data_IF_546741020581
#
_entry.id   IF_546741020581
#
_cell.length_a   1.000
_cell.length_b   1.000
_cell.length_c   1.000
_cell.angle_alpha   90.00
_cell.angle_beta   90.00
_cell.angle_gamma   90.00
#
_symmetry.space_group_name_H-M   'P 1'
#
loop_
_entity.id
_entity.type
_entity.pdbx_description
1 polymer ?
#
# COMPACT_ATOMS: atom_id res chain seq x y z
N UNK A 1 16.80 6.98 -19.79
CA UNK A 1 15.39 6.71 -19.99
C UNK A 1 15.37 6.29 -18.72
N UNK A 2 13.76 6.43 -18.16
CA UNK A 2 13.22 6.56 -17.16
C UNK A 2 13.72 4.60 -17.13
N UNK A 3 13.83 4.20 -15.58
CA UNK A 3 14.17 3.14 -15.47
C UNK A 3 12.31 2.56 -15.38
N UNK A 4 12.44 1.29 -16.22
CA UNK A 4 11.31 0.11 -16.55
C UNK A 4 11.11 -0.16 -15.08
N UNK A 5 9.56 -0.50 -14.80
CA UNK A 5 9.59 -1.48 -13.37
C UNK A 5 9.56 -2.71 -13.27
N UNK A 6 9.81 -3.30 -14.64
CA UNK A 6 10.23 -4.43 -15.30
C UNK A 6 11.35 -4.75 -15.61
N UNK A 7 11.90 -6.44 -15.68
CA UNK A 7 13.52 -6.65 -16.10
C UNK A 7 13.53 -6.14 -18.06
N UNK A 8 12.66 -6.79 -18.23
CA UNK A 8 11.77 -7.31 -20.06
C UNK A 8 10.30 -7.83 -20.01
N UNK A 9 10.41 -7.84 -21.17
CA UNK A 9 8.66 -8.10 -21.91
C UNK A 9 8.32 -9.37 -21.52
N UNK A 10 8.82 -10.49 -20.96
CA UNK A 10 8.92 -11.89 -20.43
C UNK A 10 8.04 -11.60 -18.80
N UNK A 11 9.12 -10.46 -18.41
CA UNK A 11 8.71 -10.42 -17.07
C UNK A 11 7.28 -9.17 -16.81
N UNK A 12 7.50 -8.04 -17.66
CA UNK A 12 5.91 -7.62 -17.66
C UNK A 12 4.91 -8.45 -17.66
N UNK A 13 4.90 -9.39 -19.32
CA UNK A 13 3.51 -10.27 -19.35
C UNK A 13 3.62 -11.38 -17.86
N UNK A 14 4.43 -11.40 -17.03
CA UNK A 14 4.18 -12.96 -15.87
C UNK A 14 3.28 -11.89 -15.06
N UNK A 15 4.10 -9.97 -14.48
CA UNK A 15 3.04 -9.38 -13.70
C UNK A 15 2.10 -8.74 -13.99
N UNK A 16 1.77 -8.80 -15.51
CA UNK A 16 0.37 -8.64 -16.02
C UNK A 16 -0.76 -9.85 -16.06
N UNK A 17 -0.11 -11.33 -15.99
CA UNK A 17 -0.95 -12.34 -15.17
C UNK A 17 -1.56 -12.33 -14.70
N UNK A 18 -0.55 -12.04 -13.40
CA UNK A 18 -1.04 -11.58 -12.00
C UNK A 18 -2.10 -10.89 -11.31
N UNK A 19 -1.63 -9.70 -12.30
CA UNK A 19 -2.64 -8.50 -12.08
C UNK A 19 -3.85 -8.98 -12.53
N UNK A 20 -3.90 -9.14 -13.38
CA UNK A 20 -5.55 -10.20 -14.35
C UNK A 20 -5.89 -11.11 -13.10
N UNK A 21 -5.46 -12.31 -12.72
CA UNK A 21 -5.58 -12.69 -11.24
C UNK A 21 -6.89 -12.43 -10.53
N UNK A 22 -5.33 -11.29 -9.89
CA UNK A 22 -6.31 -10.80 -8.74
C UNK A 22 -7.51 -9.92 -9.18
N UNK A 23 -6.97 -9.37 -10.52
CA UNK A 23 -8.62 -8.35 -10.95
C UNK A 23 -10.02 -9.86 -11.22
N UNK A 24 -10.03 -10.83 -11.28
CA UNK A 24 -10.83 -11.65 -11.75
C UNK A 24 -10.78 -12.31 -10.17
N UNK A 25 -10.69 -11.61 -8.89
CA UNK A 25 -11.07 -11.91 -7.52
C UNK A 25 -12.03 -10.77 -6.98
N UNK A 26 -11.69 -9.88 -7.98
CA UNK A 26 -12.81 -8.90 -7.31
C UNK A 26 -14.00 -8.43 -7.37
N UNK A 27 -14.85 -8.53 -5.96
CA UNK A 27 -16.41 -9.30 -6.64
C UNK A 27 -17.14 -8.02 -7.31
N UNK A 28 -17.80 -7.94 -8.49
CA UNK A 28 -18.93 -7.20 -8.94
C UNK A 28 -17.97 -6.70 -9.91
N UNK A 29 -18.56 -5.65 -10.83
CA UNK A 29 -18.03 -5.12 -11.88
C UNK A 29 -16.76 -4.18 -11.46
N UNK A 30 -15.65 -4.34 -12.21
CA UNK A 30 -14.24 -3.28 -11.92
C UNK A 30 -14.72 -2.25 -13.27
N UNK A 31 -14.97 -1.05 -13.04
CA UNK A 31 -14.39 -0.12 -14.73
C UNK A 31 -12.52 0.02 -14.43
N UNK A 32 -12.07 0.13 -15.48
CA UNK A 32 -10.79 1.25 -15.82
C UNK A 32 -10.44 2.23 -16.17
N UNK A 33 -10.02 2.72 -15.75
CA UNK A 33 -9.84 4.47 -15.84
C UNK A 33 -8.66 4.32 -16.34
N UNK A 34 -8.25 5.39 -17.06
CA UNK A 34 -6.95 6.36 -17.77
C UNK A 34 -7.27 7.88 -16.91
N UNK A 35 -6.50 8.65 -16.27
CA UNK A 35 -6.56 9.56 -15.62
C UNK A 35 -5.13 10.38 -16.06
N UNK A 36 -5.36 11.84 -16.53
CA UNK A 36 -4.20 12.44 -17.17
C UNK A 36 -3.54 12.92 -15.49
N UNK A 37 -2.42 13.27 -15.16
CA UNK A 37 -1.64 13.60 -14.68
C UNK A 37 -0.40 14.26 -15.10
N UNK A 38 0.49 15.68 -14.44
CA UNK A 38 1.54 15.90 -14.94
C UNK A 38 2.61 15.01 -14.78
N UNK A 39 2.06 13.56 -15.18
CA UNK A 39 3.61 12.55 -15.49
C UNK A 39 3.04 11.58 -16.24
N UNK A 40 1.70 11.67 -16.92
CA UNK A 40 1.24 10.53 -17.91
C UNK A 40 -0.18 10.27 -17.53
N UNK A 41 -0.43 9.69 -17.92
CA UNK A 41 -1.78 8.81 -17.88
C UNK A 41 -1.99 7.34 -16.62
N UNK A 42 -2.16 7.75 -15.24
CA UNK A 42 -2.29 6.96 -14.46
C UNK A 42 -3.69 6.28 -14.56
N UNK A 43 -3.09 4.93 -14.22
CA UNK A 43 -4.39 3.42 -14.55
C UNK A 43 -4.87 3.58 -13.60
N UNK A 44 -6.58 3.82 -13.21
CA UNK A 44 -6.93 3.52 -12.04
C UNK A 44 -8.25 2.80 -12.13
N UNK A 45 -8.60 1.50 -11.38
CA UNK A 45 -9.54 0.61 -10.85
C UNK A 45 -10.94 1.21 -10.31
N UNK A 46 -11.94 1.19 -10.25
CA UNK A 46 -13.08 1.50 -9.88
C UNK A 46 -13.90 0.46 -9.26
N UNK A 47 -14.43 0.21 -8.56
CA UNK A 47 -15.20 -0.91 -7.85
C UNK A 47 -15.95 -0.68 -6.64
N UNK A 48 -16.90 -1.36 -6.58
CA UNK A 48 -18.00 -1.52 -5.23
C UNK A 48 -19.41 -0.71 -5.79
N UNK A 49 -19.54 -0.47 -4.39
CA UNK A 49 -20.92 0.40 -4.34
C UNK A 49 -21.24 2.16 -5.26
N UNK A 50 -21.66 2.31 -5.96
CA UNK A 50 -21.75 3.19 -6.79
C UNK A 50 -21.95 4.57 -5.87
N UNK A 51 -23.57 4.47 -5.73
CA UNK A 51 -24.22 5.22 -4.24
C UNK A 51 -23.28 5.27 -2.76
N UNK A 52 -21.88 4.52 -2.57
CA UNK A 52 -21.27 4.23 -1.16
C UNK A 52 -20.22 5.83 -0.94
N UNK A 53 -19.84 5.89 0.01
CA UNK A 53 -18.86 6.78 0.56
C UNK A 53 -17.65 6.47 -0.13
N UNK A 54 -16.94 7.20 -0.47
CA UNK A 54 -15.59 7.71 -2.17
C UNK A 54 -14.43 6.78 -0.66
N UNK A 55 -13.76 6.22 -1.01
CA UNK A 55 -12.63 5.72 -0.39
C UNK A 55 -11.57 5.44 -1.65
N UNK A 56 -10.24 6.42 -2.02
CA UNK A 56 -9.18 5.93 -2.58
C UNK A 56 -8.62 5.39 -1.68
N UNK A 57 -7.89 4.21 -2.29
CA UNK A 57 -7.10 3.23 -1.71
C UNK A 57 -5.80 3.12 -2.38
N UNK A 58 -4.82 3.28 -1.57
CA UNK A 58 -3.38 2.85 -2.36
C UNK A 58 -2.94 1.66 -1.87
N UNK A 59 -2.61 0.85 -2.73
CA UNK A 59 -2.10 -0.42 -2.66
C UNK A 59 0.04 -0.70 -1.58
N UNK A 60 0.32 -1.74 -1.44
CA UNK A 60 1.48 -1.47 -0.80
C UNK A 60 2.73 -1.83 -2.00
N UNK A 61 3.93 -1.34 -1.90
CA UNK A 61 4.86 -1.96 -2.35
C UNK A 61 5.30 -2.95 -3.51
N UNK A 62 5.26 -2.84 -4.92
CA UNK A 62 4.98 -4.03 -5.77
C UNK A 62 3.94 -5.02 -5.51
N UNK A 63 3.02 -4.17 -5.54
CA UNK A 63 1.84 -4.90 -5.35
C UNK A 63 0.83 -4.26 -6.74
N UNK A 64 -0.60 -3.74 -6.50
CA UNK A 64 -1.10 -3.13 -8.00
C UNK A 64 -2.94 -3.15 -7.13
N UNK A 65 -3.34 -2.39 -7.61
CA UNK A 65 -4.50 -2.09 -7.29
C UNK A 65 -5.52 -3.13 -7.50
N UNK A 66 -5.46 -3.96 -8.82
CA UNK A 66 -5.88 -5.59 -8.61
C UNK A 66 -5.96 -5.80 -7.57
N UNK A 67 -4.61 -6.29 -6.94
CA UNK A 67 -4.30 -6.98 -5.46
C UNK A 67 -5.16 -6.02 -4.41
N UNK A 68 -4.99 -4.90 -4.32
CA UNK A 68 -5.64 -4.21 -3.28
C UNK A 68 -7.10 -4.95 -3.12
N UNK A 69 -7.71 -4.42 -4.51
CA UNK A 69 -9.43 -4.66 -4.67
C UNK A 69 -9.92 -5.84 -4.00
N UNK A 70 -8.99 -6.63 -4.44
CA UNK A 70 -9.73 -8.26 -4.15
C UNK A 70 -9.44 -8.35 -2.49
N UNK A 71 -8.68 -7.59 -1.72
CA UNK A 71 -8.26 -8.00 -0.15
C UNK A 71 -9.18 -6.85 0.33
N UNK A 72 -9.97 -5.85 -0.38
CA UNK A 72 -10.79 -5.11 0.26
C UNK A 72 -12.02 -5.63 -0.04
N UNK A 73 -12.70 -6.85 -0.73
CA UNK A 73 -13.39 -7.59 -1.28
C UNK A 73 -15.01 -7.09 -0.56
N UNK A 74 -14.79 -7.43 0.93
CA UNK A 74 -16.01 -7.07 1.63
C UNK A 74 -15.92 -5.71 1.83
N UNK A 75 -15.19 -4.69 1.55
CA UNK A 75 -15.17 -3.39 1.97
C UNK A 75 -16.81 -2.64 0.79
N UNK A 76 -16.24 -3.27 -0.57
CA UNK A 76 -17.06 -3.07 -1.78
C UNK A 76 -18.21 -2.66 -2.12
N UNK A 77 -18.80 -3.78 -0.62
CA UNK A 77 -20.31 -3.95 -0.77
C UNK A 77 -20.73 -3.11 0.05
N UNK A 78 -20.32 -1.74 0.08
CA UNK A 78 -20.21 -0.61 1.54
C UNK A 78 -20.10 0.59 0.72
N UNK A 79 -18.91 0.55 0.05
CA UNK A 79 -18.21 1.90 -0.53
C UNK A 79 -17.93 1.73 -2.13
N UNK A 80 -17.76 2.48 -2.48
CA UNK A 80 -16.83 3.28 -4.04
C UNK A 80 -15.38 3.12 -3.72
N UNK A 81 -14.93 2.39 -4.03
CA UNK A 81 -13.41 2.50 -3.90
C UNK A 81 -12.49 2.68 -5.25
N UNK A 82 -11.82 3.52 -5.23
CA UNK A 82 -10.72 3.96 -6.17
C UNK A 82 -9.93 3.69 -5.83
N UNK A 83 -8.56 3.19 -6.46
CA UNK A 83 -7.43 2.23 -6.55
C UNK A 83 -6.94 2.92 -7.50
N UNK A 84 -5.84 4.13 -7.65
CA UNK A 84 -4.68 4.11 -8.85
C UNK A 84 -3.25 3.11 -8.36
N UNK A 85 -2.82 2.62 -9.97
CA UNK A 85 -1.99 2.09 -9.52
C UNK A 85 -0.49 3.22 -9.78
N UNK A 86 0.16 3.26 -8.12
CA UNK A 86 0.71 3.87 -7.80
C UNK A 86 2.23 3.74 -8.95
N UNK A 87 2.95 4.83 -9.34
CA UNK A 87 4.36 4.97 -9.83
C UNK A 87 5.00 3.94 -9.66
N UNK A 88 5.93 3.38 -10.16
CA UNK A 88 7.16 2.63 -9.91
C UNK A 88 6.65 1.20 -9.05
N UNK A 89 5.28 1.30 -8.19
CA UNK A 89 4.97 -0.04 -7.83
C UNK A 89 4.25 -1.18 -8.37
N UNK A 90 3.48 -0.80 -10.00
CA UNK A 90 2.38 -2.05 -10.40
C UNK A 90 3.11 -1.46 -11.97
N UNK A 91 2.76 -3.02 -12.03
CA UNK A 91 3.01 -3.56 -13.84
C UNK A 91 1.79 -2.19 -14.69
N UNK A 92 0.83 -1.40 -13.76
CA UNK A 92 0.14 -0.94 -14.67
C UNK A 92 0.53 0.86 -14.32
N UNK A 93 0.96 0.79 -13.30
CA UNK A 93 1.71 1.90 -13.04
C UNK A 93 2.23 2.69 -13.82
N UNK A 94 2.50 3.82 -13.22
CA UNK A 94 3.66 4.92 -14.44
C UNK A 94 4.60 4.19 -14.23
N UNK A 95 5.33 4.23 -15.23
CA UNK A 95 7.13 3.87 -15.50
C UNK A 95 8.00 4.52 -15.20
N UNK A 96 7.57 5.59 -13.86
CA UNK A 96 8.76 6.60 -13.51
C UNK A 96 8.83 6.66 -11.97
N UNK A 97 9.99 6.75 -11.95
CA UNK A 97 10.35 7.04 -10.09
C UNK A 97 10.57 8.10 -9.75
N UNK A 98 9.36 8.44 -9.15
CA UNK A 98 9.27 9.92 -7.98
C UNK A 98 10.05 10.20 -7.33
N UNK A 99 10.53 11.04 -6.95
CA UNK A 99 11.23 11.67 -5.49
C UNK A 99 10.45 11.22 -4.38
N UNK A 100 11.05 10.78 -3.34
CA UNK A 100 10.82 10.58 -2.14
C UNK A 100 10.76 11.43 -0.87
N UNK A 101 11.86 12.23 -1.37
CA UNK A 101 12.00 13.54 -0.30
C UNK A 101 11.40 15.05 -0.17
N UNK A 102 10.27 14.95 -1.38
CA UNK A 102 9.44 15.79 -1.57
C UNK A 102 8.45 15.44 -1.59
N UNK A 103 7.26 16.21 -2.35
CA UNK A 103 5.72 15.58 -2.38
C UNK A 103 4.89 15.30 -3.76
N UNK A 104 6.48 14.83 -4.73
CA UNK A 104 6.04 14.13 -5.90
C UNK A 104 4.43 13.35 -6.05
N UNK A 105 4.92 12.11 -5.14
CA UNK A 105 3.86 11.58 -4.76
C UNK A 105 2.99 12.13 -4.54
N UNK A 106 2.49 13.06 -3.75
CA UNK A 106 1.12 13.82 -2.89
C UNK A 106 0.64 14.20 -4.45
N UNK A 107 1.50 15.36 -5.32
CA UNK A 107 0.95 15.98 -6.17
C UNK A 107 0.51 14.87 -7.34
N UNK A 108 1.35 14.02 -7.21
CA UNK A 108 0.68 12.78 -8.36
C UNK A 108 -0.88 12.46 -8.45
N UNK A 109 -0.85 12.27 -6.59
CA UNK A 109 -1.78 11.83 -6.39
C UNK A 109 -3.32 13.02 -6.43
N UNK A 110 -3.07 13.99 -6.30
CA UNK A 110 -3.68 15.32 -6.35
C UNK A 110 -4.70 15.26 -7.77
N UNK A 111 -3.40 15.33 -9.13
CA UNK A 111 -3.96 15.11 -10.11
C UNK A 111 -4.87 13.87 -10.28
N UNK A 112 -4.52 12.73 -9.71
CA UNK A 112 -5.42 11.58 -9.95
C UNK A 112 -6.66 12.51 -9.70
N UNK A 113 -6.97 12.74 -8.07
CA UNK A 113 -8.18 13.33 -7.93
C UNK A 113 -9.09 13.82 -8.52
N UNK A 114 -7.95 15.31 -9.14
CA UNK A 114 -8.75 16.18 -9.89
C UNK A 114 -9.25 15.63 -11.60
N UNK A 115 -8.55 14.63 -11.69
CA UNK A 115 -8.91 14.12 -13.07
C UNK A 115 -10.24 13.29 -12.50
N UNK A 116 -10.94 12.86 -12.16
CA UNK A 116 -11.99 11.91 -11.34
C UNK A 116 -12.79 13.12 -10.62
N UNK A 117 -12.63 14.21 -10.75
CA UNK A 117 -13.39 15.69 -10.24
C UNK A 117 -13.89 14.71 -8.94
N UNK A 118 -12.78 14.26 -7.77
CA UNK A 118 -12.93 14.41 -6.65
C UNK A 118 -12.56 15.34 -5.57
N UNK A 119 -13.48 16.00 -4.89
CA UNK A 119 -12.88 17.21 -4.36
C UNK A 119 -12.10 16.72 -3.12
N UNK A 120 -12.67 15.69 -2.05
CA UNK A 120 -12.27 15.59 -1.15
C UNK A 120 -12.66 14.24 -0.86
N UNK A 121 -11.61 13.38 -0.37
CA UNK A 121 -11.96 11.81 -0.03
C UNK A 121 -11.88 10.94 0.82
N UNK A 122 -12.03 10.04 1.77
CA UNK A 122 -11.71 9.29 2.18
C UNK A 122 -10.08 8.53 1.53
N UNK A 123 -9.01 8.30 2.58
CA UNK A 123 -7.58 8.12 1.79
C UNK A 123 -7.75 6.75 2.72
N UNK A 124 -6.99 5.62 2.33
CA UNK A 124 -6.86 4.35 2.72
C UNK A 124 -5.67 3.86 2.03
N UNK A 125 -4.28 3.52 2.84
CA UNK A 125 -3.14 3.51 2.39
C UNK A 125 -2.57 2.14 2.96
N UNK A 126 -1.65 1.08 2.32
CA UNK A 126 -1.20 0.45 3.41
C UNK A 126 0.31 0.20 2.97
N UNK A 127 0.82 -0.17 3.92
CA UNK A 127 2.36 -0.06 3.87
C UNK A 127 3.20 1.55 3.28
N UNK A 128 3.82 1.31 1.62
CA UNK A 128 4.27 2.39 1.09
C UNK A 128 2.82 3.23 0.49
N UNK A 129 1.23 2.97 0.22
CA UNK A 129 0.25 3.36 0.30
C UNK A 129 0.33 4.17 1.07
N UNK A 130 0.46 3.60 2.58
CA UNK A 130 0.16 4.19 4.01
C UNK A 130 0.90 5.83 3.72
N UNK A 131 2.44 5.49 3.04
CA UNK A 131 3.45 6.64 3.05
C UNK A 131 2.58 7.47 2.07
N UNK A 132 2.42 7.41 1.31
CA UNK A 132 1.77 8.31 -0.10
C UNK A 132 0.44 8.70 0.27
N UNK A 133 -0.22 8.38 0.87
CA UNK A 133 -1.91 9.03 1.77
C UNK A 133 -1.55 9.87 2.91
N UNK A 134 -0.53 9.45 3.71
CA UNK A 134 0.05 10.31 4.97
C UNK A 134 0.40 11.42 4.12
N UNK A 135 1.49 11.45 3.56
CA UNK A 135 1.95 12.47 2.87
C UNK A 135 0.98 13.51 2.23
N UNK A 136 -0.16 12.99 1.25
CA UNK A 136 -1.18 14.00 0.34
C UNK A 136 -1.72 14.49 1.69
N UNK A 137 -1.91 13.61 2.74
CA UNK A 137 -2.90 14.32 3.70
C UNK A 137 -2.09 15.10 4.42
N UNK A 138 -0.93 15.46 4.66
CA UNK A 138 0.26 15.97 5.15
C UNK A 138 0.07 17.62 4.39
N UNK A 139 0.20 17.51 3.26
CA UNK A 139 0.21 18.57 2.12
C UNK A 139 -1.07 19.65 1.66
N UNK A 140 -1.88 18.73 1.67
CA UNK A 140 -3.22 19.11 1.09
C UNK A 140 -4.14 18.73 2.31
N UNK A 141 -4.31 19.30 3.15
CA UNK A 141 -5.44 18.89 4.23
C UNK A 141 -7.13 18.77 3.99
N UNK A 142 -6.91 19.92 3.21
CA UNK A 142 -8.97 20.16 2.58
C UNK A 142 -9.20 19.17 1.62
N UNK A 143 -8.46 18.49 0.94
CA UNK A 143 -8.33 17.13 0.12
C UNK A 143 -8.99 15.67 0.59
N UNK A 144 -8.21 15.62 1.92
CA UNK A 144 -8.51 14.72 3.01
C UNK A 144 -9.53 15.24 4.02
N UNK A 145 -10.50 14.04 3.92
CA UNK A 145 -11.90 14.08 4.92
C UNK A 145 -11.70 12.90 6.00
N UNK A 146 -11.02 11.83 5.55
CA UNK A 146 -10.63 10.89 6.59
C UNK A 146 -9.41 10.28 6.20
N UNK A 147 -8.50 9.71 7.14
CA UNK A 147 -7.33 9.48 6.59
C UNK A 147 -7.17 7.96 7.07
N UNK A 148 -7.08 6.79 6.72
CA UNK A 148 -7.03 5.39 7.45
C UNK A 148 -5.52 4.67 6.74
N UNK A 149 -4.56 4.55 7.91
CA UNK A 149 -3.18 3.93 7.89
C UNK A 149 -3.22 1.99 8.08
N UNK A 150 -2.66 1.45 7.09
CA UNK A 150 -2.82 0.00 8.02
C UNK A 150 -1.40 -0.26 7.21
N UNK A 151 -0.40 -0.53 8.61
CA UNK A 151 0.94 -0.84 8.70
C UNK A 151 1.80 -0.12 8.02
N UNK A 152 1.93 1.47 8.02
CA UNK A 152 2.20 2.20 7.07
C UNK A 152 3.67 2.69 7.60
N UNK A 153 4.77 2.81 5.96
CA UNK A 153 5.78 3.14 5.86
C UNK A 153 5.94 4.45 6.03
N UNK A 154 6.98 5.18 6.51
CA UNK A 154 7.68 6.36 6.97
C UNK A 154 6.88 7.38 8.03
N UNK A 155 6.42 6.08 9.02
CA UNK A 155 5.98 6.95 10.28
C UNK A 155 7.37 6.95 11.28
N UNK A 156 7.78 5.08 11.14
CA UNK A 156 8.34 4.53 12.30
C UNK A 156 8.70 3.37 11.50
N UNK A 157 10.54 3.61 11.94
CA UNK A 157 11.58 2.33 11.36
C UNK A 157 12.02 1.81 12.41
N UNK A 158 11.88 0.31 11.66
CA UNK A 158 12.19 -0.81 12.22
C UNK A 158 14.11 -0.78 12.53
N UNK A 159 14.79 -1.63 13.30
CA UNK A 159 16.28 -1.70 13.48
C UNK A 159 16.97 -2.45 12.13
N UNK A 160 17.75 -1.51 11.74
CA UNK A 160 18.58 -1.62 10.61
C UNK A 160 19.67 -3.47 11.06
N UNK A 161 19.81 -3.68 12.05
CA UNK A 161 20.30 -4.49 12.28
C UNK A 161 19.89 -5.87 12.08
N UNK A 162 18.23 -5.97 12.54
CA UNK A 162 17.00 -6.64 12.38
C UNK A 162 16.92 -6.94 10.40
N UNK A 163 16.90 -5.56 9.92
CA UNK A 163 16.87 -5.45 8.08
C UNK A 163 17.93 -6.40 7.95
N UNK A 164 18.74 -5.95 8.46
CA UNK A 164 19.64 -6.72 7.54
C UNK A 164 19.92 -8.22 7.32
N UNK A 165 19.98 -8.59 8.99
CA UNK A 165 19.81 -10.48 9.62
C UNK A 165 18.53 -10.91 8.75
N UNK A 166 16.95 -10.47 9.11
CA UNK A 166 16.38 -11.12 8.86
C UNK A 166 15.23 -11.13 7.39
N UNK A 167 16.28 -9.82 6.53
CA UNK A 167 16.03 -9.43 5.20
C UNK A 167 17.05 -9.52 4.20
N UNK A 168 17.99 -8.95 4.03
CA UNK A 168 19.18 -8.99 3.26
C UNK A 168 19.80 -9.87 3.02
N UNK A 169 20.28 -10.88 4.55
CA UNK A 169 20.84 -12.17 4.15
C UNK A 169 20.04 -13.45 3.48
N UNK A 170 19.11 -13.49 4.08
CA UNK A 170 17.95 -14.49 3.08
C UNK A 170 17.79 -14.37 1.71
N UNK A 171 17.54 -12.96 1.44
CA UNK A 171 17.79 -12.41 0.19
C UNK A 171 18.90 -12.75 -0.67
N UNK A 172 19.85 -12.44 -0.05
CA UNK A 172 21.03 -12.85 -1.01
C UNK A 172 21.41 -14.38 -1.19
N UNK A 173 20.88 -15.11 -0.28
CA UNK A 173 20.49 -16.36 -0.06
C UNK A 173 19.86 -16.95 -0.65
N UNK A 174 18.32 -16.59 -1.21
CA UNK A 174 17.72 -16.88 -2.20
C UNK A 174 18.46 -16.85 -3.85
N UNK A 175 18.53 -15.22 -3.70
CA UNK A 175 18.94 -15.14 -5.08
C UNK A 175 20.48 -16.00 -5.45
N UNK A 176 21.31 -16.52 -4.27
CA UNK A 176 22.50 -17.35 -4.84
C UNK A 176 22.08 -18.81 -5.43
N UNK A 177 20.91 -19.16 -4.54
CA UNK A 177 20.38 -20.80 -4.35
C UNK A 177 18.73 -20.65 -3.92
N UNK A 178 18.07 -20.29 -5.58
CA UNK A 178 16.67 -20.33 -5.60
C UNK A 178 15.75 -21.80 -5.18
N UNK A 179 14.79 -21.35 -4.15
CA UNK A 179 14.47 -22.63 -3.46
C UNK A 179 13.37 -22.43 -2.88
N UNK A 180 12.22 -22.85 -2.64
CA UNK A 180 10.92 -22.45 -1.86
C UNK A 180 11.69 -22.51 -0.27
N UNK A 181 12.23 -23.06 0.05
CA UNK A 181 12.74 -23.32 1.58
C UNK A 181 13.58 -21.70 1.67
N UNK A 182 14.53 -21.13 0.58
CA UNK A 182 15.31 -20.04 0.78
C UNK A 182 14.06 -18.87 0.86
N UNK A 183 12.92 -19.00 -0.69
CA UNK A 183 11.96 -18.22 -0.28
C UNK A 183 11.25 -17.97 1.14
N UNK A 184 10.97 -19.11 1.44
CA UNK A 184 10.58 -18.89 2.74
C UNK A 184 10.77 -17.57 3.87
N UNK A 185 12.14 -18.19 4.23
CA UNK A 185 13.23 -17.81 5.12
C UNK A 185 13.11 -16.03 4.79
N UNK A 186 12.98 -15.81 3.17
CA UNK A 186 12.95 -14.18 3.23
C UNK A 186 11.53 -13.79 3.34
N UNK A 187 10.22 -14.35 3.17
CA UNK A 187 9.15 -13.82 3.57
C UNK A 187 8.61 -14.31 4.81
N UNK A 188 8.69 -15.71 5.97
CA UNK A 188 8.57 -15.80 6.81
C UNK A 188 8.34 -14.48 7.86
N UNK A 189 9.57 -13.92 7.64
CA UNK A 189 9.56 -12.31 8.80
C UNK A 189 8.38 -11.08 8.76
N UNK A 190 8.17 -11.26 7.22
CA UNK A 190 7.02 -10.34 6.65
C UNK A 190 5.64 -10.64 6.74
N UNK A 191 5.26 -12.40 6.75
CA UNK A 191 4.19 -13.10 6.55
C UNK A 191 3.73 -13.08 7.85
N UNK A 192 2.33 -12.57 7.79
CA UNK A 192 1.59 -13.03 8.97
C UNK A 192 1.09 -14.48 9.06
N UNK A 193 0.58 -15.03 7.81
CA UNK A 193 0.10 -16.25 7.39
C UNK A 193 0.76 -17.07 6.09
N UNK A 194 0.85 -17.46 5.48
CA UNK A 194 1.28 -18.27 4.55
C UNK A 194 0.22 -18.52 3.88
N UNK A 195 0.24 -17.84 2.54
CA UNK A 195 -0.72 -17.89 1.52
C UNK A 195 0.22 -18.07 0.06
N UNK A 196 0.16 -19.48 -0.16
CA UNK A 196 0.82 -20.09 -1.59
C UNK A 196 0.71 -18.94 -2.42
N UNK A 197 -0.40 -18.58 -3.11
CA UNK A 197 -0.34 -17.47 -4.17
C UNK A 197 0.11 -16.20 -3.84
N UNK A 198 -0.34 -15.34 -2.99
CA UNK A 198 0.91 -14.33 -2.82
C UNK A 198 2.39 -14.35 -2.17
N UNK A 199 3.18 -15.79 -1.68
CA UNK A 199 4.33 -15.76 -1.53
C UNK A 199 4.78 -15.93 -3.06
N UNK A 200 4.08 -16.52 -4.25
CA UNK A 200 4.59 -17.11 -5.77
C UNK A 200 4.65 -15.56 -6.43
N UNK A 201 3.36 -15.00 -6.15
CA UNK A 201 3.35 -13.39 -6.75
C UNK A 201 4.46 -12.68 -6.08
N UNK A 202 4.77 -12.81 -5.10
CA UNK A 202 5.84 -11.37 -4.25
C UNK A 202 7.17 -12.17 -4.47
N UNK A 203 7.72 -14.01 -4.97
CA UNK A 203 8.63 -14.19 -5.18
C UNK A 203 8.92 -13.98 -6.83
N UNK A 204 7.65 -13.61 -7.53
CA UNK A 204 7.80 -13.32 -8.93
C UNK A 204 8.06 -11.66 -9.32
N UNK A 205 7.79 -10.61 -8.38
CA UNK A 205 7.98 -9.42 -8.34
C UNK A 205 9.10 -9.27 -7.65
N UNK A 206 9.71 -9.87 -7.14
CA UNK A 206 11.58 -10.01 -6.44
C UNK A 206 12.35 -10.29 -7.77
N UNK A 207 12.02 -11.42 -8.62
CA UNK A 207 12.52 -11.68 -9.85
C UNK A 207 12.34 -10.92 -10.99
N UNK A 208 11.36 -10.03 -11.11
CA UNK A 208 11.03 -9.97 -12.52
C UNK A 208 11.04 -8.06 -12.41
N UNK A 209 11.04 -7.62 -11.11
CA UNK A 209 11.39 -5.93 -10.94
C UNK A 209 12.47 -5.92 -10.03
N UNK A 210 12.95 -4.80 -10.77
CA UNK A 210 14.38 -3.85 -10.55
C UNK A 210 14.25 -4.08 -9.10
N UNK A 211 15.50 -4.27 -8.19
CA UNK A 211 15.30 -3.93 -6.68
C UNK A 211 15.01 -2.54 -6.37
N UNK A 212 14.42 -2.26 -5.95
CA UNK A 212 14.13 -0.79 -5.16
C UNK A 212 14.19 -0.92 -3.79
N UNK A 213 15.57 0.20 -3.42
CA UNK A 213 15.91 -0.11 -2.07
C UNK A 213 15.62 1.57 -1.55
N UNK A 214 15.01 2.02 -2.39
CA UNK A 214 14.54 3.58 -1.46
C UNK A 214 13.54 2.66 -0.19
N UNK A 215 13.87 3.67 0.52
CA UNK A 215 13.06 3.58 1.69
C UNK A 215 12.87 5.34 2.29
N UNK A 216 10.79 5.17 2.18
CA UNK A 216 10.49 6.80 2.15
C UNK A 216 10.78 7.46 3.82
N UNK A 217 11.17 8.56 3.34
CA UNK A 217 11.69 9.45 4.70
C UNK A 217 10.47 9.09 6.01
N UNK A 218 10.84 9.13 7.06
CA UNK A 218 9.91 9.51 8.24
C UNK A 218 9.90 10.74 8.16
N UNK A 219 8.46 10.73 8.84
CA UNK A 219 7.59 12.34 8.68
C UNK A 219 7.92 12.84 9.20
N UNK A 220 8.14 14.10 9.33
CA UNK A 220 8.34 15.04 10.69
C UNK A 220 7.51 15.39 11.51
N UNK A 221 7.47 15.34 12.79
CA UNK A 221 6.26 15.38 13.83
C UNK A 221 5.75 16.69 13.47
N UNK A 222 6.24 17.91 12.67
CA UNK A 222 5.59 18.83 12.29
C UNK A 222 4.26 18.55 10.89
N UNK A 223 4.63 17.18 10.38
CA UNK A 223 3.79 16.66 9.17
C UNK A 223 2.78 15.81 9.49
N UNK A 224 3.37 15.08 10.67
CA UNK A 224 2.26 14.11 11.66
C UNK A 224 1.04 15.55 12.09
N UNK A 225 1.27 16.41 13.39
CA UNK A 225 0.67 17.31 13.52
C UNK A 225 0.06 18.01 12.53
N UNK A 226 0.12 18.19 11.22
CA UNK A 226 -0.90 18.73 10.35
C UNK A 226 -1.72 18.10 10.21
N UNK A 227 -1.85 16.66 10.64
CA UNK A 227 -2.74 15.44 10.41
C UNK A 227 -3.78 15.86 11.31
N UNK A 228 -5.18 17.10 10.41
CA UNK A 228 -6.26 17.52 11.63
C UNK A 228 -7.32 17.01 11.42
N UNK A 229 -7.48 16.22 10.38
CA UNK A 229 -8.37 15.15 9.83
C UNK A 229 -8.92 13.98 10.70
N UNK A 230 -9.96 13.34 10.82
CA UNK A 230 -9.78 12.26 11.29
C UNK A 230 -8.43 11.08 11.10
N UNK A 231 -8.06 10.24 11.69
CA UNK A 231 -6.83 9.48 11.60
C UNK A 231 -7.01 8.21 12.32
N UNK A 232 -7.34 7.14 11.29
CA UNK A 232 -7.02 5.85 11.93
C UNK A 232 -5.73 5.26 11.07
N UNK A 233 -5.19 4.27 12.65
CA UNK A 233 -3.41 4.45 12.29
C UNK A 233 -3.55 2.65 13.17
N UNK A 234 -3.71 1.87 12.07
CA UNK A 234 -3.48 0.05 12.26
C UNK A 234 -2.12 -0.59 12.20
N UNK A 235 -1.52 -0.40 13.31
CA UNK A 235 0.10 -1.27 13.56
C UNK A 235 0.09 -2.40 13.45
N UNK A 236 0.88 -2.98 12.90
CA UNK A 236 1.57 -4.80 13.24
C UNK A 236 2.22 -5.24 14.24
N UNK A 237 1.90 -5.70 15.62
CA UNK A 237 2.24 -5.84 16.69
C UNK A 237 3.68 -6.60 16.39
N UNK A 238 3.93 -7.43 15.55
CA UNK A 238 4.99 -8.02 15.36
C UNK A 238 5.59 -7.46 13.93
N UNK A 239 5.59 -6.75 13.22
CA UNK A 239 5.91 -5.86 12.29
C UNK A 239 7.29 -5.17 12.44
N UNK A 240 8.64 -6.01 11.63
CA UNK A 240 9.85 -5.74 12.35
C UNK A 240 10.52 -4.64 11.31
N UNK A 241 9.56 -4.06 10.39
CA UNK A 241 9.96 -2.78 8.82
C UNK A 241 9.62 -1.95 9.68
N UNK A 242 8.46 -1.53 10.18
CA UNK A 242 7.84 -0.68 10.60
C UNK A 242 6.69 -0.94 12.15
N UNK A 243 7.65 -1.07 13.39
CA UNK A 243 7.20 -1.44 13.93
C UNK A 243 5.84 -0.58 15.01
N UNK A 244 4.77 -1.44 15.50
CA UNK A 244 3.53 -1.22 15.24
C UNK A 244 3.17 -0.33 16.27
N UNK A 245 3.68 -0.45 17.04
CA UNK A 245 4.02 -0.40 18.33
C UNK A 245 4.35 1.28 18.61
N UNK A 246 5.62 1.64 18.12
CA UNK A 246 6.23 2.97 17.90
C UNK A 246 5.33 3.56 16.91
N UNK A 247 4.84 3.15 15.60
CA UNK A 247 4.18 3.94 14.37
C UNK A 247 2.92 4.08 14.84
N UNK A 248 2.25 3.50 16.27
CA UNK A 248 1.11 3.67 16.67
C UNK A 248 1.42 5.13 17.60
N UNK A 249 2.05 4.74 18.80
CA UNK A 249 2.39 5.55 19.46
C UNK A 249 3.44 6.97 19.02
N UNK A 250 3.76 7.20 18.12
CA UNK A 250 4.19 8.19 17.34
C UNK A 250 3.06 9.50 16.65
N UNK A 251 1.79 8.70 15.67
CA UNK A 251 1.09 9.69 15.24
C UNK A 251 -0.05 9.72 16.32
N UNK A 252 -0.46 9.08 18.01
CA UNK A 252 -1.15 9.39 18.84
C UNK A 252 -0.51 10.35 19.28
N UNK A 253 0.68 10.59 19.60
CA UNK A 253 1.53 11.76 20.10
C UNK A 253 1.65 12.76 19.52
N UNK A 254 1.67 12.50 18.15
CA UNK A 254 1.49 14.00 17.19
C UNK A 254 0.38 14.46 17.13
N UNK A 255 -0.73 13.56 16.72
CA UNK A 255 -2.19 13.88 16.50
C UNK A 255 -3.07 12.85 17.19
N UNK A 256 -3.54 13.84 18.68
CA UNK A 256 -3.88 13.49 19.56
C UNK A 256 -5.32 12.61 19.62
N UNK A 257 -5.77 12.99 18.66
CA UNK A 257 -7.19 12.91 17.51
C UNK A 257 -7.46 11.16 16.82
N UNK A 258 -6.16 10.80 16.94
CA UNK A 258 -5.73 9.71 15.88
C UNK A 258 -6.11 8.66 16.96
N UNK A 259 -7.40 7.81 15.80
CA UNK A 259 -6.99 5.93 16.63
C UNK A 259 -6.53 5.50 16.42
N UNK A 260 -5.65 4.63 17.03
CA UNK A 260 -4.60 4.08 17.19
C UNK A 260 -4.53 2.38 17.48
N UNK A 261 -4.45 1.56 16.78
CA UNK A 261 -5.10 0.13 17.58
C UNK A 261 -3.42 -0.54 16.86
N UNK A 262 -3.12 -1.20 17.26
CA UNK A 262 -2.06 -2.91 17.07
C UNK A 262 -2.93 -3.76 17.05
N UNK A 263 -2.64 -4.23 15.90
CA UNK A 263 -3.34 -5.65 15.29
C UNK A 263 -2.08 -6.34 15.83
N UNK A 264 -2.68 -7.65 16.79
CA UNK A 264 -1.92 -8.92 17.84
C UNK A 264 -1.79 -9.46 16.37
N UNK A 265 -0.49 -10.35 16.88
CA UNK A 265 0.88 -11.28 15.89
C UNK A 265 0.62 -11.02 14.44
N UNK A 266 0.17 -9.56 14.08
CA UNK A 266 0.50 -9.30 13.10
C UNK A 266 1.55 -8.56 12.27
N UNK A 267 2.90 -9.50 11.44
CA UNK A 267 3.55 -8.89 11.01
C UNK A 267 3.36 -7.84 9.71
N UNK A 268 4.84 -7.42 9.11
CA UNK A 268 4.21 -6.42 7.81
C UNK A 268 3.40 -6.70 6.74
N UNK A 269 2.72 -8.09 6.26
CA UNK A 269 2.30 -8.40 5.77
C UNK A 269 0.83 -8.96 6.57
N UNK A 270 -0.09 -8.05 6.66
CA UNK A 270 -1.71 -8.44 7.43
C UNK A 270 -2.02 -9.73 6.62
N UNK A 271 -2.58 -10.82 7.87
CA UNK A 271 -3.08 -12.06 7.47
C UNK A 271 -4.03 -12.23 6.28
N UNK A 272 -3.89 -12.98 5.15
CA UNK A 272 -4.51 -13.21 3.83
C UNK A 272 -5.20 -14.12 4.38
N UNK A 273 -6.30 -13.38 4.93
CA UNK A 273 -7.90 -14.46 5.17
C UNK A 273 -8.74 -13.93 5.10
N UNK A 274 -10.03 -14.55 4.98
CA UNK A 274 -11.02 -13.75 4.96
C UNK A 274 -11.13 -13.55 6.15
N UNK A 275 -11.35 -14.20 7.33
CA UNK A 275 -11.80 -13.01 8.96
C UNK A 275 -11.08 -11.89 8.93
N UNK A 276 -9.81 -11.96 8.39
CA UNK A 276 -8.92 -10.32 8.18
C UNK A 276 -9.71 -9.34 7.64
N UNK A 277 -9.97 -9.67 6.24
CA UNK A 277 -10.64 -8.69 5.25
C UNK A 277 -11.67 -8.49 5.94
N UNK A 278 -13.16 -9.51 6.45
CA UNK A 278 -14.21 -9.07 7.02
C UNK A 278 -13.84 -7.52 8.30
N UNK A 279 -13.30 -8.45 9.24
CA UNK A 279 -12.72 -7.35 10.07
C UNK A 279 -12.26 -5.97 9.64
N UNK A 280 -11.11 -6.48 8.53
CA UNK A 280 -10.56 -4.62 8.44
C UNK A 280 -11.65 -3.86 7.27
N UNK A 281 -12.55 -4.45 6.65
CA UNK A 281 -13.91 -3.77 6.16
C UNK A 281 -14.77 -3.00 7.39
N UNK A 282 -15.13 -4.07 8.55
CA UNK A 282 -16.20 -3.57 9.66
C UNK A 282 -15.93 -2.30 10.31
N UNK A 283 -13.71 -2.69 10.29
CA UNK A 283 -13.24 -1.73 11.18
C UNK A 283 -12.86 0.30 10.20
N UNK A 284 -12.88 -0.37 8.91
CA UNK A 284 -13.00 0.82 7.60
C UNK A 284 -14.53 1.27 8.06
N UNK A 285 -15.44 0.75 7.78
CA UNK A 285 -16.62 0.77 7.69
C UNK A 285 -17.10 2.09 8.92
N UNK A 286 -16.75 1.34 10.17
CA UNK A 286 -16.94 2.45 11.26
C UNK A 286 -16.21 3.38 11.48
N UNK A 287 -15.14 3.33 11.13
CA UNK A 287 -14.25 5.11 10.72
C UNK A 287 -14.52 5.92 10.33
N UNK A 288 -15.22 5.74 9.00
CA UNK A 288 -15.77 6.44 7.67
C UNK A 288 -17.22 7.10 7.79
N UNK A 289 -17.52 6.41 9.07
CA UNK A 289 -19.09 6.70 9.36
C UNK A 289 -18.76 8.31 10.67
#
# INVERSE_FOLDING_TARGET
MPASVWKDDAARLRLEHWYERFLARVPGPVERRQVPTRHGQSHVLVAGRADGPVVVALHPMRAGAAHLLSELGPLLAHCRVVAPDLPDQSVRGLQLRLPLADDALARWLLDVLDGLELRAVNLFGVSWGGFVARLTASTALERVRRLALLVPAGVANGSHVTGLMKMAVPMIRWRLRPSDANLRRVLDPLFTTWDREWSDYVAGTLRDMPMDMRIPPLASDDALRRLTMPVLVLGGAEDISFPGDAVVRRVTAMAPHADGELIPGCKHSPPATEEFREWLAARLRRFLE
#
